data_IF_760383353960
#
_entry.id   IF_760383353960
#
_cell.length_a   1.000
_cell.length_b   1.000
_cell.length_c   1.000
_cell.angle_alpha   90.00
_cell.angle_beta   90.00
_cell.angle_gamma   90.00
#
_symmetry.space_group_name_H-M   'P 1'
#
loop_
_entity.id
_entity.type
_entity.pdbx_description
1 polymer ?
#
# COMPACT_ATOMS: atom_id res chain seq x y z
N UNK A 1 -0.12 -8.58 4.01
CA UNK A 1 0.50 -7.20 3.94
C UNK A 1 0.12 -6.20 4.24
N UNK A 2 -1.01 -5.71 4.12
CA UNK A 2 -2.14 -4.86 4.13
C UNK A 2 -1.96 -4.58 5.88
N UNK A 3 -1.90 -5.98 6.58
CA UNK A 3 -1.66 -5.68 8.41
C UNK A 3 -0.56 -4.39 8.82
N UNK A 4 0.51 -5.00 7.79
CA UNK A 4 1.65 -4.13 8.40
C UNK A 4 1.94 -2.80 8.16
N UNK A 5 1.30 -2.29 7.28
CA UNK A 5 1.10 -0.93 6.89
C UNK A 5 -0.21 -0.47 8.17
N UNK A 6 -1.23 -1.06 8.15
CA UNK A 6 -2.01 -0.65 9.43
C UNK A 6 -1.24 -0.77 11.33
N UNK A 7 -0.77 -0.68 10.91
CA UNK A 7 0.58 -0.50 12.28
C UNK A 7 1.09 0.56 12.21
N UNK A 8 0.74 1.74 10.92
CA UNK A 8 1.88 2.60 10.92
C UNK A 8 0.60 3.78 9.56
N UNK A 9 -0.76 3.71 10.59
CA UNK A 9 -1.86 4.63 9.46
C UNK A 9 -1.69 5.51 8.38
N UNK A 10 -0.66 6.37 8.91
CA UNK A 10 -0.37 7.64 8.12
C UNK A 10 0.72 7.57 7.11
N UNK A 11 0.94 6.09 6.55
CA UNK A 11 1.80 5.38 5.87
C UNK A 11 1.26 6.10 4.03
N UNK A 12 1.58 6.95 3.27
CA UNK A 12 1.20 7.80 2.58
C UNK A 12 0.94 7.11 1.55
N UNK A 13 1.55 5.50 1.34
CA UNK A 13 0.96 4.34 0.38
C UNK A 13 0.08 4.03 0.80
N UNK A 14 -0.44 3.76 2.29
CA UNK A 14 -1.80 3.32 2.67
C UNK A 14 -3.51 3.94 2.21
N UNK A 15 -2.87 4.71 1.56
CA UNK A 15 -4.17 5.88 0.85
C UNK A 15 -4.80 5.00 -0.48
N UNK A 16 -5.71 5.30 -0.66
CA UNK A 16 -6.38 4.72 -2.05
C UNK A 16 -5.69 5.48 -3.30
N UNK A 17 -5.28 4.49 -3.80
CA UNK A 17 -4.46 4.92 -5.32
C UNK A 17 -5.39 5.64 -6.00
N UNK A 18 -4.85 6.86 -6.24
CA UNK A 18 -5.39 8.41 -7.22
C UNK A 18 -4.34 8.53 -8.22
N UNK A 19 -4.54 9.05 -9.64
CA UNK A 19 -3.54 9.58 -10.26
C UNK A 19 -4.29 10.96 -10.32
N UNK A 20 -3.20 12.23 -9.51
CA UNK A 20 -3.55 13.43 -9.73
C UNK A 20 -2.99 14.31 -10.99
N UNK A 21 -2.57 12.98 -11.97
CA UNK A 21 -1.84 14.23 -13.09
C UNK A 21 -0.79 14.86 -12.88
N UNK A 22 -0.20 15.01 -14.36
CA UNK A 22 1.12 15.87 -14.19
C UNK A 22 1.98 14.97 -13.57
N UNK A 23 2.63 13.44 -13.87
CA UNK A 23 3.20 12.61 -13.09
C UNK A 23 3.08 12.50 -11.34
N UNK A 24 2.18 12.89 -10.94
CA UNK A 24 2.06 12.57 -9.44
C UNK A 24 0.77 11.74 -9.24
N UNK A 25 0.76 10.79 -8.10
CA UNK A 25 0.13 10.11 -7.20
C UNK A 25 -0.33 10.28 -5.91
N UNK A 26 -1.29 9.81 -5.56
CA UNK A 26 -1.52 9.37 -4.14
C UNK A 26 -1.89 8.10 -3.99
N UNK A 27 -1.58 7.65 -2.78
CA UNK A 27 -1.74 5.66 -2.82
C UNK A 27 -1.06 5.04 -3.32
N UNK A 28 -1.54 3.40 -2.76
CA UNK A 28 -0.90 2.50 -3.85
C UNK A 28 -1.81 1.44 -3.73
N UNK A 29 -3.08 1.63 -2.52
CA UNK A 29 -3.95 0.58 -2.63
C UNK A 29 -4.98 0.98 -3.47
N UNK A 30 -5.84 0.06 -3.74
CA UNK A 30 -7.27 -0.04 -4.51
C UNK A 30 -8.36 -0.78 -3.60
N UNK A 31 -9.18 -0.13 -2.82
CA UNK A 31 -10.13 -0.44 -1.97
C UNK A 31 -11.53 0.14 -1.97
N UNK A 32 -12.25 -0.61 -1.50
CA UNK A 32 -13.87 -0.08 -1.20
C UNK A 32 -14.25 0.00 -2.32
N UNK A 33 -15.18 0.74 -2.70
CA UNK A 33 -16.00 1.41 -4.18
C UNK A 33 -14.84 2.12 -5.03
N UNK A 34 -14.85 1.74 -6.20
CA UNK A 34 -13.59 2.11 -7.28
C UNK A 34 -14.72 3.18 -8.27
N UNK A 35 -14.46 4.25 -7.70
CA UNK A 35 -14.78 5.62 -7.94
C UNK A 35 -14.24 6.02 -9.57
N UNK A 36 -15.08 6.23 -10.94
CA UNK A 36 -14.56 6.69 -11.93
C UNK A 36 -15.23 8.14 -12.79
N UNK A 37 -14.61 8.83 -13.62
CA UNK A 37 -15.57 9.48 -14.18
C UNK A 37 -16.00 9.06 -15.59
N UNK A 38 -17.40 8.72 -16.30
CA UNK A 38 -17.71 8.36 -17.77
C UNK A 38 -17.12 9.45 -18.62
N UNK A 39 -17.36 9.25 -19.75
CA UNK A 39 -17.62 9.54 -21.05
C UNK A 39 -18.22 11.02 -21.18
N UNK A 40 -19.42 11.10 -20.50
CA UNK A 40 -20.28 12.63 -20.05
C UNK A 40 -20.12 13.22 -18.94
N UNK A 41 -18.61 12.92 -17.93
CA UNK A 41 -18.58 13.68 -17.11
C UNK A 41 -19.13 13.17 -15.69
N UNK A 42 -20.16 12.28 -15.95
CA UNK A 42 -21.20 11.63 -14.73
C UNK A 42 -20.00 10.64 -13.47
N UNK A 43 -20.20 10.80 -12.32
CA UNK A 43 -19.36 9.79 -11.51
C UNK A 43 -20.17 8.56 -11.59
N UNK A 44 -19.13 7.63 -11.94
CA UNK A 44 -19.69 5.80 -11.64
C UNK A 44 -18.71 5.14 -11.11
N UNK A 45 -18.87 4.20 -11.22
CA UNK A 45 -18.25 2.83 -9.57
C UNK A 45 -18.19 1.92 -10.46
N UNK A 46 -17.16 1.35 -10.11
CA UNK A 46 -16.96 0.14 -10.96
C UNK A 46 -17.41 -1.11 -10.68
N UNK A 47 -18.05 -1.56 -11.82
CA UNK A 47 -18.96 -3.06 -11.48
C UNK A 47 -17.83 -4.45 -11.74
N UNK A 48 -18.50 -5.74 -10.83
CA UNK A 48 -18.16 -6.61 -11.67
C UNK A 48 -18.33 -7.02 -12.72
N UNK A 49 -17.54 -8.14 -13.41
CA UNK A 49 -17.50 -8.81 -14.56
C UNK A 49 -18.65 -8.87 -15.42
N UNK A 50 -20.31 -9.51 -14.22
CA UNK A 50 -21.26 -9.27 -15.32
C UNK A 50 -22.24 -8.06 -15.39
N UNK A 51 -21.97 -6.92 -14.92
CA UNK A 51 -22.40 -5.73 -14.83
C UNK A 51 -23.73 -5.45 -13.60
N UNK A 52 -23.97 -6.59 -12.82
CA UNK A 52 -24.99 -7.20 -11.87
C UNK A 52 -24.58 -5.89 -10.09
N UNK A 53 -23.14 -5.74 -9.87
CA UNK A 53 -23.28 -4.69 -8.72
C UNK A 53 -21.71 -4.15 -8.62
N UNK A 54 -22.35 -3.53 -8.07
CA UNK A 54 -20.83 -2.07 -7.90
C UNK A 54 -20.23 -2.97 -6.67
N UNK A 55 -18.79 -3.13 -6.98
CA UNK A 55 -17.75 -3.54 -6.83
C UNK A 55 -17.37 -2.78 -5.20
N UNK A 56 -16.66 -3.51 -4.15
CA UNK A 56 -16.54 -2.73 -2.46
C UNK A 56 -15.97 -3.68 -2.25
N UNK A 57 -14.38 -2.93 -2.69
CA UNK A 57 -13.14 -4.25 -2.63
C UNK A 57 -13.03 -4.63 -0.71
N UNK A 58 -12.88 -5.72 -0.14
CA UNK A 58 -12.75 -5.81 1.54
C UNK A 58 -11.12 -6.37 1.92
N UNK A 59 -10.94 -5.64 2.90
CA UNK A 59 -9.70 -6.43 3.63
C UNK A 59 -9.94 -7.92 3.96
N UNK A 60 -11.00 -8.89 3.42
CA UNK A 60 -11.10 -10.14 3.80
C UNK A 60 -11.07 -10.74 2.18
N UNK A 61 -11.60 -12.13 2.30
CA UNK A 61 -12.04 -12.82 1.33
C UNK A 61 -13.45 -13.16 1.56
N UNK A 62 -14.15 -13.47 0.71
CA UNK A 62 -15.49 -14.08 1.00
C UNK A 62 -16.45 -13.48 -0.84
N UNK A 63 -17.84 -14.10 -0.79
CA UNK A 63 -18.74 -14.52 -1.38
C UNK A 63 -19.38 -12.65 -0.95
N UNK A 64 -19.64 -11.51 -1.28
CA UNK A 64 -19.54 -10.55 -0.73
C UNK A 64 -20.63 -10.22 -1.76
N UNK A 65 -20.29 -10.33 -3.26
CA UNK A 65 -21.56 -9.43 -4.15
C UNK A 65 -21.81 -8.40 -4.19
N UNK A 66 -22.82 -8.35 -4.25
CA UNK A 66 -23.55 -6.54 -3.96
C UNK A 66 -24.07 -5.91 -2.08
N UNK A 67 -23.32 -6.92 -1.45
CA UNK A 67 -23.84 -6.96 -0.01
C UNK A 67 -23.26 -5.64 0.15
N UNK A 68 -24.27 -4.96 1.04
CA UNK A 68 -23.76 -3.21 1.39
C UNK A 68 -22.01 -3.44 2.47
N UNK A 69 -21.22 -1.84 2.06
CA UNK A 69 -20.33 -1.60 2.62
C UNK A 69 -19.80 -1.89 4.09
N UNK A 70 -20.94 -1.92 4.59
CA UNK A 70 -21.25 -2.02 6.33
C UNK A 70 -21.32 -3.61 6.78
N UNK A 71 -21.58 -4.33 5.85
CA UNK A 71 -21.67 -5.68 6.34
C UNK A 71 -20.53 -6.59 6.04
N UNK A 72 -20.30 -7.88 7.02
CA UNK A 72 -19.44 -8.87 6.66
C UNK A 72 -20.49 -10.07 7.12
N UNK A 73 -19.77 -11.37 6.21
CA UNK A 73 -20.27 -12.49 5.78
C UNK A 73 -20.28 -13.25 7.30
N UNK A 74 -21.11 -13.76 7.60
CA UNK A 74 -20.88 -14.46 9.11
C UNK A 74 -20.28 -16.10 8.15
N UNK A 75 -19.40 -16.21 7.60
CA UNK A 75 -18.54 -17.31 7.42
C UNK A 75 -17.07 -17.09 7.45
N UNK A 76 -16.38 -18.09 8.20
CA UNK A 76 -15.22 -18.11 8.50
C UNK A 76 -14.40 -19.48 7.44
N UNK A 77 -15.10 -19.91 6.53
CA UNK A 77 -14.04 -20.31 6.12
C UNK A 77 -13.68 -19.59 4.72
N UNK A 78 -12.65 -19.54 4.38
CA UNK A 78 -11.68 -18.96 3.49
C UNK A 78 -10.76 -19.99 2.41
N UNK A 79 -11.20 -20.49 1.47
CA UNK A 79 -11.05 -21.42 0.54
C UNK A 79 -10.95 -20.96 -0.83
N UNK A 80 -10.52 -21.15 -2.24
CA UNK A 80 -10.46 -20.67 -3.04
C UNK A 80 -11.62 -20.71 -3.80
N UNK A 81 -12.43 -21.17 -3.21
CA UNK A 81 -13.68 -21.23 -3.64
C UNK A 81 -14.55 -19.99 -3.21
N UNK A 82 -14.10 -19.84 -1.96
CA UNK A 82 -15.23 -18.98 -0.98
C UNK A 82 -14.61 -17.30 -1.83
N UNK A 83 -13.74 -17.06 -2.12
CA UNK A 83 -13.52 -15.90 -2.41
C UNK A 83 -14.55 -14.97 -4.00
N UNK A 84 -14.35 -13.75 -4.08
CA UNK A 84 -15.37 -13.30 -5.10
C UNK A 84 -14.33 -11.93 -5.73
N UNK A 85 -15.36 -11.07 -6.46
CA UNK A 85 -14.34 -9.87 -6.75
C UNK A 85 -13.94 -8.90 -6.41
N UNK A 86 -15.15 -8.93 -5.38
CA UNK A 86 -14.43 -7.94 -3.87
C UNK A 86 -13.34 -8.28 -3.17
N UNK A 87 -12.53 -9.39 -3.08
CA UNK A 87 -12.03 -10.62 -2.46
C UNK A 87 -10.63 -9.56 -2.37
N UNK A 88 -10.25 -8.73 -1.10
CA UNK A 88 -8.78 -8.33 -0.52
C UNK A 88 -9.03 -7.23 -1.33
N UNK A 89 -7.80 -6.05 -0.80
CA UNK A 89 -7.36 -5.14 -1.66
C UNK A 89 -6.24 -5.20 -2.56
N UNK A 90 -6.39 -4.46 -3.59
CA UNK A 90 -5.70 -4.50 -5.02
C UNK A 90 -4.49 -3.78 -4.89
N UNK A 91 -3.49 -3.48 -6.00
CA UNK A 91 -2.30 -2.00 -5.67
C UNK A 91 -2.41 -1.62 -7.01
N UNK A 92 -1.77 -0.30 -6.96
CA UNK A 92 -0.86 0.06 -8.39
C UNK A 92 0.05 0.62 -7.79
N UNK A 93 1.63 -0.91 -8.08
CA UNK A 93 2.80 -0.25 -7.34
C UNK A 93 3.50 0.58 -8.37
N UNK A 94 3.48 0.73 -9.90
CA UNK A 94 3.60 1.27 -10.60
C UNK A 94 2.25 2.30 -10.72
N UNK A 95 2.76 3.68 -11.16
CA UNK A 95 1.32 4.61 -11.22
C UNK A 95 0.69 4.05 -13.72
N UNK A 96 -0.28 3.97 -13.52
CA UNK A 96 -1.73 4.22 -14.62
C UNK A 96 -1.51 5.66 -14.31
N UNK A 97 -1.41 6.18 -15.62
CA UNK A 97 -1.08 7.13 -16.54
C UNK A 97 -2.60 7.18 -16.96
N UNK A 98 -3.12 8.66 -17.28
CA UNK A 98 -4.40 8.82 -18.58
C UNK A 98 -3.77 8.92 -20.19
N UNK A 99 -4.94 8.89 -20.92
CA UNK A 99 -4.56 8.94 -21.89
C UNK A 99 -4.12 10.19 -22.61
N UNK A 100 -4.33 11.53 -21.55
CA UNK A 100 -4.19 12.96 -21.74
C UNK A 100 -2.45 12.94 -21.13
N UNK A 101 -1.77 12.11 -21.04
CA UNK A 101 -0.86 12.44 -20.13
C UNK A 101 0.95 11.29 -21.29
N UNK A 102 0.38 11.18 -22.26
CA UNK A 102 1.56 10.56 -23.61
C UNK A 102 2.86 10.80 -23.00
N UNK A 103 3.46 11.84 -22.80
CA UNK A 103 4.26 12.03 -22.85
C UNK A 103 5.03 11.58 -21.22
N UNK A 104 4.28 11.20 -20.62
CA UNK A 104 4.58 10.07 -19.58
C UNK A 104 4.18 8.72 -19.52
N UNK A 105 3.39 8.52 -20.65
CA UNK A 105 3.28 6.81 -20.29
C UNK A 105 4.78 6.21 -20.53
N UNK A 106 5.68 5.97 -19.70
CA UNK A 106 6.72 5.07 -20.21
C UNK A 106 6.42 3.77 -19.42
N UNK A 107 7.48 2.69 -19.76
CA UNK A 107 7.35 1.71 -19.22
C UNK A 107 8.61 1.69 -18.47
N UNK A 108 7.59 1.08 -17.20
CA UNK A 108 8.76 1.23 -15.80
C UNK A 108 9.71 0.07 -16.17
N UNK A 109 11.16 0.50 -15.96
CA UNK A 109 12.29 -0.90 -15.64
C UNK A 109 11.90 -1.59 -14.55
N UNK A 110 12.48 -2.79 -14.34
CA UNK A 110 12.98 -3.96 -13.28
C UNK A 110 14.09 -3.38 -12.73
N UNK A 111 13.95 -2.54 -11.46
CA UNK A 111 14.84 -2.32 -11.18
C UNK A 111 15.79 -3.39 -9.81
N UNK A 112 16.35 -4.04 -10.75
CA UNK A 112 17.16 -5.33 -9.82
C UNK A 112 17.83 -4.73 -8.48
N UNK A 113 18.74 -3.32 -8.71
CA UNK A 113 18.84 -3.00 -6.81
C UNK A 113 18.75 -1.34 -7.06
N UNK A 114 18.05 -1.51 -6.02
CA UNK A 114 17.99 0.11 -5.69
C UNK A 114 18.69 0.56 -4.37
N UNK A 115 18.88 1.92 -3.92
CA UNK A 115 19.73 2.56 -2.90
C UNK A 115 19.05 2.37 -1.77
N UNK A 116 17.67 1.79 -1.38
CA UNK A 116 16.94 1.69 -0.64
C UNK A 116 16.89 -0.02 0.04
N UNK A 117 17.53 -0.90 -0.82
CA UNK A 117 18.11 -1.83 -0.47
C UNK A 117 19.59 -2.06 0.38
N UNK A 118 20.49 -1.57 -0.41
CA UNK A 118 21.95 -1.10 0.27
C UNK A 118 21.36 -0.77 1.39
N UNK A 119 21.00 -0.32 1.81
CA UNK A 119 20.51 0.64 3.33
C UNK A 119 19.78 0.09 4.03
N UNK A 120 18.93 -0.59 4.17
CA UNK A 120 17.75 -1.95 4.84
C UNK A 120 19.46 -2.85 5.13
N UNK A 121 20.28 -3.26 4.10
CA UNK A 121 20.73 -4.71 4.16
C UNK A 121 22.13 -4.14 5.18
N UNK A 122 22.36 -2.64 5.40
CA UNK A 122 23.16 -2.48 6.36
C UNK A 122 22.81 -2.23 7.40
N UNK A 123 21.41 -2.05 7.51
CA UNK A 123 20.60 -1.72 8.46
C UNK A 123 20.38 -2.96 9.21
N UNK A 124 20.21 -4.25 8.69
CA UNK A 124 19.99 -5.28 8.96
C UNK A 124 21.54 -6.11 9.76
N UNK A 125 22.41 -6.01 9.29
CA UNK A 125 23.71 -5.54 9.57
C UNK A 125 24.06 -5.67 10.96
N UNK A 126 23.89 -3.88 11.20
CA UNK A 126 24.27 -3.38 12.35
C UNK A 126 22.92 -3.86 13.05
N UNK A 127 21.63 -4.06 13.06
CA UNK A 127 20.66 -4.46 14.23
C UNK A 127 21.38 -5.95 14.69
N UNK A 128 21.88 -7.14 13.54
CA UNK A 128 22.07 -8.13 14.07
C UNK A 128 23.31 -8.34 14.64
N UNK A 129 23.78 -7.13 14.93
CA UNK A 129 25.56 -6.72 15.32
C UNK A 129 24.75 -5.95 16.66
N UNK A 130 23.80 -5.75 17.37
CA UNK A 130 23.17 -5.25 18.41
C UNK A 130 23.47 -3.07 17.94
N UNK A 131 23.66 -3.12 17.16
CA UNK A 131 23.84 -1.35 17.16
C UNK A 131 22.19 -1.18 16.13
N UNK A 132 21.39 -1.29 17.55
CA UNK A 132 19.72 -0.85 16.92
C UNK A 132 19.75 0.51 16.72
N UNK A 133 20.45 1.77 17.59
CA UNK A 133 20.24 2.77 16.74
C UNK A 133 21.03 3.38 15.37
N UNK A 134 21.93 2.63 15.13
CA UNK A 134 23.03 3.37 14.09
C UNK A 134 21.78 1.70 12.67
N UNK A 135 21.10 1.28 12.97
CA UNK A 135 20.15 0.54 12.36
C UNK A 135 18.76 1.70 12.10
N UNK A 136 18.15 1.94 13.22
CA UNK A 136 17.42 2.82 13.02
C UNK A 136 17.23 4.30 12.12
N UNK A 137 18.49 4.57 12.20
CA UNK A 137 19.13 5.84 11.38
C UNK A 137 18.87 5.70 10.11
N UNK A 138 19.37 4.54 9.64
CA UNK A 138 19.78 3.99 8.52
C UNK A 138 18.02 3.87 7.89
N UNK A 139 17.29 3.37 8.33
CA UNK A 139 16.12 2.95 8.07
C UNK A 139 15.17 4.43 8.04
N UNK A 140 15.43 5.14 9.01
CA UNK A 140 14.76 6.65 9.20
C UNK A 140 14.91 7.43 7.49
N UNK A 141 16.29 7.38 7.50
CA UNK A 141 16.60 8.21 5.99
C UNK A 141 15.47 7.67 4.92
N UNK A 142 15.11 6.24 4.87
CA UNK A 142 13.89 5.79 3.49
C UNK A 142 12.68 6.17 4.42
N UNK A 143 12.68 5.79 5.39
CA UNK A 143 11.07 6.34 5.85
C UNK A 143 10.49 7.42 5.95
N UNK A 144 11.29 8.66 6.04
CA UNK A 144 10.53 9.82 6.15
C UNK A 144 9.76 10.59 4.65
N UNK A 145 10.43 9.58 3.55
CA UNK A 145 9.69 9.84 2.43
C UNK A 145 7.98 9.30 2.23
N UNK A 146 7.64 8.14 2.93
CA UNK A 146 7.06 7.50 3.45
C UNK A 146 5.62 8.22 4.32
N UNK A 147 5.97 9.22 5.02
CA UNK A 147 4.98 9.39 5.76
C UNK A 147 5.21 10.87 6.01
N UNK A 148 4.17 11.89 6.12
CA UNK A 148 3.87 13.11 6.75
C UNK A 148 5.02 13.78 8.04
N UNK A 149 5.56 14.86 8.09
CA UNK A 149 6.43 15.01 8.77
C UNK A 149 5.82 15.43 10.03
N UNK A 150 4.69 15.86 10.35
CA UNK A 150 3.85 15.74 11.24
C UNK A 150 3.76 14.75 12.01
N UNK A 151 4.44 13.66 11.39
CA UNK A 151 3.65 12.07 12.42
C UNK A 151 5.45 11.68 12.68
N UNK A 152 6.21 11.89 12.29
CA UNK A 152 8.23 11.54 12.02
C UNK A 152 7.96 11.66 13.32
N UNK A 153 7.77 11.80 14.88
CA UNK A 153 7.73 11.68 16.40
C UNK A 153 7.29 10.38 16.74
N UNK A 154 6.25 9.62 15.91
CA UNK A 154 5.84 8.34 16.16
C UNK A 154 6.60 7.28 15.26
N UNK A 155 6.17 7.72 14.01
CA UNK A 155 6.66 6.47 12.90
C UNK A 155 8.10 6.29 12.63
N UNK A 156 9.04 7.48 13.10
CA UNK A 156 10.51 7.06 12.85
C UNK A 156 10.88 5.85 14.21
N UNK A 157 12.06 5.30 14.02
CA UNK A 157 12.32 4.47 15.01
C UNK A 157 13.41 5.30 15.99
N UNK A 158 13.13 4.89 17.02
CA UNK A 158 14.12 5.34 18.43
C UNK A 158 15.45 5.40 17.73
N UNK A 159 15.77 6.67 17.61
CA UNK A 159 15.89 8.24 19.01
C UNK A 159 14.95 9.06 18.18
N UNK A 160 14.97 8.87 16.76
CA UNK A 160 14.62 10.03 16.52
C UNK A 160 13.01 10.01 15.86
N UNK A 161 12.66 8.85 16.50
CA UNK A 161 10.89 8.51 16.59
C UNK A 161 10.51 7.90 17.57
N UNK A 162 9.57 7.55 17.96
CA UNK A 162 8.80 6.67 19.46
C UNK A 162 9.08 5.01 18.97
N UNK A 163 9.02 4.99 17.73
CA UNK A 163 8.87 3.56 16.93
C UNK A 163 9.45 2.61 17.05
N UNK A 164 9.67 1.53 18.27
CA UNK A 164 10.57 0.44 18.33
C UNK A 164 11.03 -0.12 16.79
N UNK A 165 12.29 -0.99 16.77
CA UNK A 165 12.83 -1.66 16.29
C UNK A 165 13.57 -2.79 16.44
N UNK A 166 12.92 -3.87 16.24
CA UNK A 166 13.07 -5.36 16.81
C UNK A 166 13.30 -5.97 15.46
N UNK A 167 14.11 -7.33 15.53
CA UNK A 167 14.44 -8.55 14.02
C UNK A 167 12.78 -8.48 13.45
N UNK A 168 12.02 -8.40 14.09
CA UNK A 168 10.62 -8.52 13.36
C UNK A 168 10.09 -7.53 12.88
N UNK A 169 9.95 -6.14 13.65
CA UNK A 169 10.00 -4.85 13.06
C UNK A 169 10.50 -4.54 11.49
N UNK A 170 12.27 -5.12 11.60
CA UNK A 170 12.90 -4.83 10.62
C UNK A 170 12.20 -5.88 9.43
N UNK A 171 11.53 -6.95 9.60
CA UNK A 171 10.76 -8.03 8.55
C UNK A 171 10.01 -7.54 7.91
N UNK A 172 9.17 -6.73 8.86
CA UNK A 172 8.29 -6.22 8.45
C UNK A 172 8.39 -4.74 7.62
N UNK A 173 9.13 -4.02 7.53
CA UNK A 173 10.49 -3.11 7.47
C UNK A 173 10.53 -3.20 5.55
N UNK A 174 11.08 -4.37 6.02
CA UNK A 174 11.27 -5.04 4.83
C UNK A 174 10.52 -5.10 3.49
N UNK A 175 9.53 -5.41 3.99
CA UNK A 175 7.46 -6.02 3.46
C UNK A 175 6.97 -5.06 3.26
N UNK A 176 7.50 -3.42 4.05
CA UNK A 176 7.01 -2.37 3.33
C UNK A 176 7.32 -1.90 2.11
N UNK A 177 8.59 -1.82 2.28
CA UNK A 177 9.61 -0.93 1.31
C UNK A 177 9.71 -1.89 -0.18
N UNK A 178 9.69 -3.12 -0.22
CA UNK A 178 9.48 -3.84 -1.09
C UNK A 178 8.59 -4.74 -1.63
N UNK A 179 7.32 -4.48 -1.37
CA UNK A 179 5.82 -4.71 -1.48
C UNK A 179 5.98 -4.74 -2.99
N UNK A 180 5.54 -5.80 -3.49
CA UNK A 180 5.69 -6.18 -4.68
C UNK A 180 6.50 -6.57 -6.04
#
# INVERSE_FOLDING_TARGET
>A
PIAQFKKYPSDVRLKMYKNLSNGRREGMFIFGKIQYTDDNGNTQYLKDHHDQYTLDLRDAVGKFGGTDGSKWLDKAASRLEDGDDNSGWMFAKYPLYSDNEEDQQFEADYCEVRLPEIIYSLAECKLRKGDMSGAAKLLNSVRKRNYPSSDWSTVLYAPEGAATLDMKEMLAEWGREFFA
#
